data_IF_350597274351
#
_entry.id   IF_350597274351
#
_cell.length_a   1.000
_cell.length_b   1.000
_cell.length_c   1.000
_cell.angle_alpha   90.00
_cell.angle_beta   90.00
_cell.angle_gamma   90.00
#
_symmetry.space_group_name_H-M   'P 1'
#
loop_
_entity.id
_entity.type
_entity.pdbx_description
1 polymer ?
#
# COMPACT_ATOMS: atom_id res chain seq x y z
N UNK A 1 27.04 -17.42 9.67
CA UNK A 1 25.68 -17.28 9.65
C UNK A 1 25.51 -15.69 10.55
N UNK A 2 25.26 -14.72 9.55
CA UNK A 2 25.11 -13.39 10.00
C UNK A 2 23.35 -13.27 10.31
N UNK A 3 23.63 -12.22 11.75
CA UNK A 3 22.00 -11.76 12.17
C UNK A 3 20.87 -11.57 10.93
N UNK A 4 19.93 -11.88 11.21
CA UNK A 4 18.63 -11.71 9.95
C UNK A 4 17.79 -11.62 10.86
N UNK A 5 16.78 -10.80 10.87
CA UNK A 5 15.05 -10.48 10.94
C UNK A 5 14.42 -10.87 9.60
N UNK A 6 13.99 -12.21 9.37
CA UNK A 6 13.03 -12.57 8.35
C UNK A 6 11.53 -12.22 8.21
N UNK A 7 11.37 -11.30 9.48
CA UNK A 7 10.06 -10.62 9.18
C UNK A 7 10.12 -8.86 9.33
N UNK A 8 11.22 -8.35 8.75
CA UNK A 8 12.20 -7.15 8.66
C UNK A 8 11.16 -6.58 7.52
N UNK A 9 10.47 -5.33 7.35
CA UNK A 9 9.52 -4.63 6.23
C UNK A 9 10.40 -3.26 6.07
N UNK A 10 11.15 -3.39 4.91
CA UNK A 10 11.89 -2.44 4.61
C UNK A 10 11.27 -1.30 3.42
N UNK A 11 10.94 0.02 3.04
CA UNK A 11 10.74 0.64 2.04
C UNK A 11 11.75 0.47 1.22
N UNK A 12 11.63 0.39 -0.20
CA UNK A 12 12.46 0.39 -1.23
C UNK A 12 12.01 0.84 -2.24
N UNK A 13 12.68 1.81 -3.34
CA UNK A 13 12.27 2.69 -4.56
C UNK A 13 11.98 1.65 -5.52
N UNK A 14 11.20 2.28 -6.25
CA UNK A 14 10.36 1.40 -6.81
C UNK A 14 11.40 0.99 -8.03
N UNK A 15 11.93 1.94 -8.39
CA UNK A 15 13.31 1.61 -9.43
C UNK A 15 14.36 0.39 -9.10
N UNK A 16 14.24 0.65 -7.88
CA UNK A 16 15.53 -0.56 -7.24
C UNK A 16 14.75 -2.31 -6.97
N UNK A 17 13.48 -1.98 -6.76
CA UNK A 17 12.66 -3.21 -6.83
C UNK A 17 13.33 -4.61 -7.40
N UNK A 18 13.38 -4.87 -8.15
CA UNK A 18 14.24 -5.43 -9.11
C UNK A 18 14.80 -6.06 -8.80
N UNK A 19 15.99 -5.40 -8.74
CA UNK A 19 17.71 -5.58 -7.87
C UNK A 19 17.35 -6.06 -6.76
N UNK A 20 16.51 -5.69 -5.83
CA UNK A 20 16.32 -6.12 -4.47
C UNK A 20 15.91 -7.58 -4.37
N UNK A 21 14.58 -8.03 -5.35
CA UNK A 21 13.80 -9.15 -4.99
C UNK A 21 14.91 -10.15 -5.34
N UNK A 22 16.24 -9.58 -6.19
CA UNK A 22 17.27 -10.71 -6.93
C UNK A 22 18.12 -10.85 -6.11
N UNK A 23 17.96 -10.26 -4.62
CA UNK A 23 19.28 -9.82 -3.90
C UNK A 23 20.28 -9.51 -4.45
N UNK A 24 20.82 -9.24 -5.67
CA UNK A 24 21.76 -8.08 -6.26
C UNK A 24 21.76 -6.70 -5.78
N UNK A 25 21.37 -5.94 -5.43
CA UNK A 25 21.23 -4.86 -4.45
C UNK A 25 20.81 -4.88 -3.01
N UNK A 26 21.28 -5.07 -1.68
CA UNK A 26 20.75 -4.73 -0.43
C UNK A 26 19.74 -3.72 -0.21
N UNK A 27 18.83 -3.75 0.70
CA UNK A 27 17.88 -2.64 1.03
C UNK A 27 18.76 -1.69 2.19
N UNK A 28 18.78 -0.70 2.15
CA UNK A 28 19.49 0.31 2.98
C UNK A 28 18.27 1.20 3.82
N UNK A 29 18.37 2.06 4.86
CA UNK A 29 17.65 2.94 4.79
C UNK A 29 17.34 3.98 3.61
N UNK A 30 16.00 4.68 3.22
CA UNK A 30 16.24 5.67 2.76
C UNK A 30 16.26 7.32 3.31
N UNK A 31 16.81 7.87 2.44
CA UNK A 31 16.95 9.21 2.54
C UNK A 31 16.84 10.03 1.82
N UNK A 32 15.38 10.54 2.03
CA UNK A 32 15.12 12.13 0.60
C UNK A 32 15.69 13.19 1.57
N UNK A 33 15.64 13.96 0.63
CA UNK A 33 16.22 15.33 0.84
C UNK A 33 15.22 16.25 -0.18
N UNK A 34 15.10 17.12 0.50
CA UNK A 34 14.19 18.41 0.11
C UNK A 34 14.73 19.97 0.44
N UNK A 35 14.40 21.23 -0.26
CA UNK A 35 15.15 22.22 0.55
C UNK A 35 13.81 22.87 1.42
N UNK A 36 14.12 24.10 2.42
CA UNK A 36 12.92 24.75 2.37
C UNK A 36 11.67 25.01 1.65
N UNK A 37 10.64 25.08 2.23
CA UNK A 37 9.22 25.00 1.40
C UNK A 37 8.67 24.47 0.15
N UNK A 38 9.73 23.25 0.02
CA UNK A 38 9.55 22.21 -0.84
C UNK A 38 8.19 21.33 -0.24
N UNK A 39 7.45 20.62 -1.53
CA UNK A 39 6.34 19.57 -1.08
C UNK A 39 6.80 18.54 -1.72
N UNK A 40 7.12 17.55 -0.52
CA UNK A 40 7.64 15.94 -0.87
C UNK A 40 6.37 15.39 -1.18
N UNK A 41 6.11 14.81 -2.34
CA UNK A 41 4.82 13.99 -3.13
C UNK A 41 5.40 12.32 -2.19
N UNK A 42 5.34 11.52 -1.52
CA UNK A 42 5.80 10.64 -1.20
C UNK A 42 4.38 9.99 -1.77
N UNK A 43 4.64 8.08 -2.19
CA UNK A 43 3.89 7.06 -2.69
C UNK A 43 4.49 6.28 -2.09
N UNK A 44 3.60 5.72 -1.80
CA UNK A 44 3.80 4.10 -1.04
C UNK A 44 2.62 3.36 -1.47
N UNK A 45 3.84 2.16 -1.93
CA UNK A 45 2.94 0.49 -1.92
C UNK A 45 2.97 -0.44 -1.57
N UNK A 46 2.03 -0.91 -0.79
CA UNK A 46 2.12 -2.54 -0.20
C UNK A 46 2.48 -3.35 -0.65
N UNK A 47 3.51 -4.01 -0.87
CA UNK A 47 3.60 -5.26 -1.05
C UNK A 47 4.14 -6.54 0.28
N UNK A 48 3.54 -6.11 1.16
CA UNK A 48 3.87 -6.95 2.14
C UNK A 48 2.93 -8.21 1.87
N UNK A 49 3.59 -9.67 2.10
CA UNK A 49 2.43 -10.84 2.15
C UNK A 49 2.16 -10.94 3.20
N UNK A 50 1.10 -11.34 3.20
CA UNK A 50 -0.39 -11.69 4.26
C UNK A 50 -0.14 -12.96 4.92
N UNK A 51 0.99 -13.77 4.88
CA UNK A 51 1.28 -15.16 5.28
C UNK A 51 2.56 -14.53 5.90
N UNK A 52 3.35 -13.56 6.16
CA UNK A 52 3.86 -13.53 7.54
C UNK A 52 2.82 -13.21 8.77
N UNK A 53 2.86 -14.25 9.36
CA UNK A 53 2.12 -15.03 11.01
C UNK A 53 3.15 -13.85 11.73
N UNK A 54 2.86 -13.06 12.06
CA UNK A 54 3.67 -11.98 13.00
C UNK A 54 2.77 -10.78 13.34
N UNK A 55 2.08 -11.50 14.50
CA UNK A 55 0.99 -10.70 15.05
C UNK A 55 1.49 -10.84 16.44
N UNK A 56 1.69 -9.34 16.72
CA UNK A 56 2.19 -8.82 18.43
C UNK A 56 1.54 -9.81 19.29
N UNK A 57 2.39 -10.96 20.10
CA UNK A 57 1.67 -11.35 21.53
C UNK A 57 0.99 -10.90 22.00
N UNK A 58 0.77 -9.61 21.99
CA UNK A 58 -0.09 -8.86 22.72
C UNK A 58 -1.21 -8.81 22.44
N UNK A 59 -1.35 -8.07 21.32
CA UNK A 59 -2.76 -7.70 20.19
C UNK A 59 -2.21 -8.66 18.98
N UNK A 60 -3.53 -8.92 18.52
CA UNK A 60 -3.38 -9.49 17.12
C UNK A 60 -3.91 -8.14 16.09
N UNK A 61 -2.66 -7.72 15.61
CA UNK A 61 -2.68 -6.83 14.90
C UNK A 61 -2.31 -7.20 13.79
N UNK A 62 -3.04 -6.74 12.33
CA UNK A 62 -2.29 -6.32 10.88
C UNK A 62 -1.16 -6.30 10.61
N UNK A 63 -0.12 -7.13 10.68
CA UNK A 63 1.45 -6.83 10.66
C UNK A 63 1.52 -6.51 8.91
N UNK A 64 0.55 -6.34 8.21
CA UNK A 64 0.92 -6.80 6.86
C UNK A 64 -0.08 -4.98 6.38
N UNK A 65 -0.39 -4.53 7.09
CA UNK A 65 -1.08 -2.93 6.97
C UNK A 65 0.87 -1.98 7.57
N UNK A 66 0.85 -0.97 6.13
CA UNK A 66 1.43 0.30 6.20
C UNK A 66 0.89 1.53 6.48
N UNK A 67 1.43 2.76 7.08
CA UNK A 67 0.95 4.20 6.67
C UNK A 67 2.44 4.95 7.45
N UNK A 68 3.12 5.66 6.24
CA UNK A 68 3.95 6.51 6.74
C UNK A 68 3.48 8.03 7.12
N UNK A 69 4.50 7.93 8.59
CA UNK A 69 4.52 9.19 9.23
C UNK A 69 5.72 10.44 9.49
N UNK A 70 5.20 11.15 9.09
CA UNK A 70 6.39 12.16 9.60
C UNK A 70 6.37 12.86 10.14
N UNK A 71 8.10 13.27 10.71
CA UNK A 71 8.09 14.39 12.10
C UNK A 71 8.42 15.85 11.50
N UNK A 72 7.67 16.67 12.48
CA UNK A 72 8.49 18.04 12.11
C UNK A 72 8.29 18.69 10.86
N UNK A 73 7.43 18.49 10.13
CA UNK A 73 7.39 19.03 8.73
C UNK A 73 5.55 19.35 8.89
N UNK A 74 5.39 20.04 7.71
CA UNK A 74 3.73 20.53 7.69
C UNK A 74 3.23 19.29 6.86
N UNK A 75 1.96 18.84 7.28
CA UNK A 75 1.39 17.83 6.14
C UNK A 75 -0.54 17.95 6.94
N UNK A 76 -1.18 17.48 5.74
CA UNK A 76 -2.32 17.39 6.21
C UNK A 76 -2.85 16.23 6.74
N UNK A 77 -3.53 16.36 8.44
CA UNK A 77 -3.49 15.06 9.14
C UNK A 77 -4.97 13.93 8.77
N UNK A 78 -5.57 14.46 8.03
CA UNK A 78 -6.70 13.56 7.45
C UNK A 78 -6.18 12.95 6.31
N UNK A 79 -5.15 12.93 5.44
CA UNK A 79 -4.33 12.43 3.93
C UNK A 79 -3.07 12.05 4.23
N UNK A 80 -2.07 12.32 5.24
CA UNK A 80 -0.99 12.50 4.98
C UNK A 80 -0.07 12.35 6.03
N UNK A 81 -1.16 11.45 7.39
CA UNK A 81 -0.43 11.66 8.74
C UNK A 81 0.07 9.77 8.72
N UNK A 82 -0.44 8.75 8.01
CA UNK A 82 0.04 7.68 8.04
C UNK A 82 -0.97 6.45 8.86
N UNK A 83 -1.50 7.30 9.88
CA UNK A 83 -2.51 6.30 10.76
C UNK A 83 -3.46 5.29 10.11
N UNK A 84 -4.05 5.90 8.56
CA UNK A 84 -4.99 4.99 7.99
C UNK A 84 -5.91 5.79 8.56
N UNK A 85 -5.67 7.07 8.50
CA UNK A 85 -6.76 8.02 9.41
C UNK A 85 -8.09 7.99 7.71
N UNK A 86 -9.11 8.55 8.37
CA UNK A 86 -10.47 8.97 7.09
C UNK A 86 -11.32 7.75 7.32
N UNK A 87 -12.53 8.00 6.36
CA UNK A 87 -13.05 6.74 5.78
C UNK A 87 -12.48 5.75 4.71
N UNK A 88 -11.55 6.19 4.05
CA UNK A 88 -11.03 5.71 2.98
C UNK A 88 -9.36 4.79 2.89
N UNK A 89 -9.17 5.24 4.13
CA UNK A 89 -7.78 4.69 4.39
C UNK A 89 -6.67 5.74 3.69
N UNK A 90 -6.97 6.94 3.09
CA UNK A 90 -6.33 7.52 2.32
C UNK A 90 -4.79 7.89 2.03
N UNK A 91 -4.30 7.41 3.83
CA UNK A 91 -2.74 8.33 3.89
C UNK A 91 -2.33 6.43 4.33
N UNK A 92 -2.97 5.11 4.30
CA UNK A 92 -2.40 4.05 4.72
C UNK A 92 -2.88 3.02 3.68
N UNK A 93 -1.83 1.66 3.77
CA UNK A 93 -2.21 1.05 2.33
C UNK A 93 -2.46 -0.55 3.43
N UNK A 94 -3.40 -1.06 2.97
CA UNK A 94 -3.79 -2.34 3.37
C UNK A 94 -2.80 -3.63 2.22
N UNK A 95 -2.60 -4.94 3.03
CA UNK A 95 -1.90 -5.63 2.04
C UNK A 95 -3.22 -6.13 1.09
N UNK A 96 -2.26 -6.36 -0.59
CA UNK A 96 -3.31 -6.83 -1.34
C UNK A 96 -4.02 -8.13 -0.79
N UNK A 97 -3.64 -8.93 -0.45
CA UNK A 97 -4.89 -10.11 -0.25
C UNK A 97 -6.41 -9.31 0.69
N UNK A 98 -5.74 -8.83 1.61
CA UNK A 98 -6.97 -7.98 2.39
C UNK A 98 -7.47 -7.37 1.15
N UNK A 99 -7.03 -6.41 0.26
CA UNK A 99 -7.77 -5.87 -0.68
C UNK A 99 -8.56 -6.37 -0.94
N UNK A 100 -8.20 -7.26 -1.94
CA UNK A 100 -9.14 -8.70 -2.47
C UNK A 100 -10.09 -9.20 -1.92
N UNK A 101 -9.84 -10.04 -0.56
CA UNK A 101 -10.54 -9.95 0.31
C UNK A 101 -11.79 -9.05 0.35
N UNK A 102 -11.81 -8.14 0.81
CA UNK A 102 -12.62 -6.70 0.62
C UNK A 102 -13.52 -6.48 -0.54
N UNK A 103 -13.13 -6.73 -1.24
CA UNK A 103 -13.73 -6.81 -2.68
C UNK A 103 -14.61 -8.09 -3.32
N UNK A 104 -13.88 -9.16 -2.74
CA UNK A 104 -14.71 -9.97 -2.76
C UNK A 104 -16.30 -10.03 -1.68
N UNK A 105 -15.80 -10.27 -0.51
CA UNK A 105 -16.75 -10.00 0.40
C UNK A 105 -17.93 -8.71 -0.09
N UNK A 106 -17.43 -7.43 -0.54
CA UNK A 106 -17.98 -6.62 -1.61
C UNK A 106 -19.03 -7.10 -2.20
N UNK A 107 -18.45 -7.84 -3.36
CA UNK A 107 -19.46 -8.31 -4.35
C UNK A 107 -20.31 -9.26 -4.27
N UNK A 108 -19.86 -9.99 -3.29
CA UNK A 108 -20.64 -11.20 -2.76
C UNK A 108 -21.95 -10.45 -2.33
N UNK A 109 -22.03 -9.57 -1.17
CA UNK A 109 -22.89 -9.08 -0.65
C UNK A 109 -23.46 -8.28 -1.61
N UNK A 110 -23.14 -7.39 -2.81
CA UNK A 110 -23.83 -6.51 -3.65
C UNK A 110 -24.67 -7.61 -4.40
N UNK A 111 -23.88 -9.02 -4.76
CA UNK A 111 -24.48 -9.79 -5.65
C UNK A 111 -25.95 -10.49 -5.13
N UNK A 112 -25.88 -11.15 -3.72
CA UNK A 112 -26.49 -11.34 -3.08
C UNK A 112 -28.04 -10.72 -2.42
N UNK A 113 -27.75 -9.21 -2.46
CA UNK A 113 -28.77 -8.00 -1.94
C UNK A 113 -29.17 -7.91 -2.84
N UNK A 114 -29.00 -7.58 -4.55
CA UNK A 114 -29.71 -7.30 -5.49
C UNK A 114 -30.95 -7.33 -5.53
N UNK A 115 -32.04 -6.62 -5.86
CA UNK A 115 -33.22 -6.45 -6.39
C UNK A 115 -33.59 -7.46 -7.68
N UNK A 116 -34.84 -7.93 -8.23
CA UNK A 116 -34.71 -8.38 -9.57
C UNK A 116 -35.02 -7.18 -10.09
N UNK A 117 -34.13 -7.90 -11.54
CA UNK A 117 -33.47 -6.66 -12.33
C UNK A 117 -32.51 -5.70 -12.10
N UNK A 118 -32.17 -5.54 -11.11
CA UNK A 118 -31.07 -4.72 -10.77
C UNK A 118 -29.72 -5.22 -11.29
N UNK A 119 -28.97 -4.34 -11.46
CA UNK A 119 -27.96 -4.45 -11.94
C UNK A 119 -26.93 -4.54 -10.27
N UNK A 120 -25.91 -5.21 -10.08
CA UNK A 120 -25.23 -4.80 -8.44
C UNK A 120 -24.49 -3.84 -8.82
N UNK A 121 -23.67 -3.28 -8.16
CA UNK A 121 -22.56 -2.27 -8.34
C UNK A 121 -21.14 -3.52 -7.40
N UNK A 122 -20.42 -3.66 -8.54
CA UNK A 122 -19.45 -4.56 -8.35
C UNK A 122 -18.16 -3.81 -8.07
N UNK A 123 -17.30 -3.61 -7.85
CA UNK A 123 -15.70 -3.20 -7.60
C UNK A 123 -15.14 -4.32 -8.40
N UNK A 124 -14.48 -3.65 -9.36
CA UNK A 124 -13.69 -4.51 -10.07
C UNK A 124 -12.05 -4.28 -9.76
N UNK A 125 -11.12 -5.39 -9.24
CA UNK A 125 -9.67 -5.42 -8.61
C UNK A 125 -8.68 -4.55 -9.87
N UNK A 126 -7.96 -3.93 -9.29
CA UNK A 126 -7.30 -3.23 -10.45
C UNK A 126 -5.67 -3.75 -10.35
N UNK A 127 -5.00 -3.70 -11.55
CA UNK A 127 -3.81 -4.57 -11.81
C UNK A 127 -3.26 -3.39 -11.48
N UNK A 128 -2.21 -3.92 -10.54
CA UNK A 128 -1.16 -2.89 -9.62
C UNK A 128 0.05 -3.21 -10.57
N UNK A 129 0.97 -2.00 -11.37
CA UNK A 129 2.00 -2.00 -11.85
C UNK A 129 3.20 -1.49 -11.77
N UNK A 130 3.63 -1.95 -11.88
CA UNK A 130 5.60 -1.36 -11.13
C UNK A 130 6.32 -0.66 -12.41
N UNK A 131 6.55 0.50 -11.93
CA UNK A 131 7.17 1.52 -13.23
C UNK A 131 8.68 0.93 -12.90
N UNK A 132 9.91 0.57 -13.87
CA UNK A 132 11.03 0.98 -13.52
C UNK A 132 11.70 2.77 -13.91
N UNK A 133 12.84 2.70 -13.38
CA UNK A 133 13.46 4.11 -13.45
C UNK A 133 13.28 4.80 -14.50
N UNK A 134 13.34 3.86 -15.59
CA UNK A 134 13.75 4.45 -17.25
C UNK A 134 11.84 4.46 -17.87
N UNK A 135 11.17 4.52 -16.64
CA UNK A 135 9.46 4.31 -17.15
C UNK A 135 8.91 3.17 -17.82
N UNK A 136 9.48 2.68 -18.38
CA UNK A 136 9.35 1.20 -18.58
C UNK A 136 8.25 0.24 -17.43
N UNK A 137 7.43 -0.27 -17.79
CA UNK A 137 6.36 -1.10 -16.76
C UNK A 137 6.97 -2.26 -16.31
N UNK A 138 6.95 -2.70 -15.13
CA UNK A 138 7.54 -3.85 -14.78
C UNK A 138 7.09 -4.83 -15.32
N UNK A 139 7.17 -5.52 -16.13
CA UNK A 139 6.45 -6.82 -16.71
C UNK A 139 6.96 -8.43 -15.79
N UNK A 140 6.33 -8.77 -14.98
CA UNK A 140 6.17 -9.86 -14.18
C UNK A 140 6.39 -11.31 -15.30
N UNK A 141 6.15 -10.73 -16.11
CA UNK A 141 6.10 -12.05 -17.32
C UNK A 141 7.23 -12.25 -18.02
N UNK A 142 8.37 -11.11 -18.11
CA UNK A 142 9.40 -11.60 -18.86
C UNK A 142 10.63 -11.87 -17.87
N UNK A 143 9.97 -12.30 -16.72
CA UNK A 143 10.63 -12.78 -15.82
C UNK A 143 9.94 -14.07 -15.51
N UNK A 144 9.89 -15.06 -16.64
CA UNK A 144 9.49 -15.82 -16.65
C UNK A 144 7.71 -16.17 -16.42
N UNK A 145 6.99 -15.62 -16.74
CA UNK A 145 5.46 -15.60 -16.42
C UNK A 145 5.15 -14.85 -15.21
N UNK A 146 5.87 -14.37 -14.38
CA UNK A 146 5.71 -13.80 -13.00
C UNK A 146 4.65 -12.45 -13.36
N UNK A 147 3.42 -12.99 -12.58
CA UNK A 147 2.10 -12.10 -12.69
C UNK A 147 1.69 -11.65 -11.53
N UNK A 148 2.47 -11.70 -10.22
CA UNK A 148 2.28 -11.14 -9.09
C UNK A 148 1.52 -9.96 -8.80
N UNK A 149 1.43 -9.13 -10.13
CA UNK A 149 1.16 -7.67 -9.97
C UNK A 149 0.09 -7.39 -10.87
N UNK A 150 -0.63 -8.50 -11.64
CA UNK A 150 -1.22 -8.90 -13.03
C UNK A 150 -2.83 -9.51 -12.12
N UNK A 151 -3.57 -8.46 -11.84
CA UNK A 151 -5.21 -9.38 -11.59
C UNK A 151 -5.66 -10.42 -12.78
N UNK A 152 -6.28 -11.78 -12.35
CA UNK A 152 -6.65 -12.51 -13.35
C UNK A 152 -8.23 -12.34 -14.12
N UNK A 153 -8.76 -12.13 -14.89
CA UNK A 153 -10.05 -11.90 -15.36
C UNK A 153 -11.33 -11.75 -14.25
N UNK A 154 -11.64 -10.76 -14.07
CA UNK A 154 -12.31 -10.59 -12.72
C UNK A 154 -13.85 -11.18 -12.97
N UNK A 155 -14.92 -11.64 -12.35
CA UNK A 155 -16.05 -12.24 -12.68
C UNK A 155 -16.95 -11.27 -12.76
N UNK A 156 -17.17 -9.89 -13.26
CA UNK A 156 -17.85 -8.86 -13.40
C UNK A 156 -19.12 -9.39 -13.69
N UNK A 157 -19.10 -9.99 -14.84
CA UNK A 157 -20.85 -10.73 -15.72
C UNK A 157 -21.72 -11.81 -15.25
N UNK A 158 -22.66 -12.01 -14.86
CA UNK A 158 -23.58 -12.78 -14.44
C UNK A 158 -23.37 -13.40 -16.23
N UNK A 159 -23.35 -14.73 -15.93
CA UNK A 159 -23.26 -15.64 -17.26
C UNK A 159 -24.29 -16.02 -17.58
N UNK A 160 -25.27 -16.48 -18.70
CA UNK A 160 -26.05 -16.59 -19.12
C UNK A 160 -26.69 -18.17 -18.55
N UNK A 161 -28.21 -17.66 -17.94
CA UNK A 161 -28.47 -18.96 -16.99
C UNK A 161 -27.76 -19.50 -15.69
N UNK A 162 -26.66 -18.35 -15.23
CA UNK A 162 -25.92 -18.80 -13.71
C UNK A 162 -27.06 -18.16 -12.81
N UNK A 163 -26.91 -19.08 -11.54
CA UNK A 163 -27.48 -18.50 -10.62
C UNK A 163 -27.04 -17.50 -10.13
N UNK A 164 -27.14 -17.12 -8.67
CA UNK A 164 -27.04 -15.92 -8.14
C UNK A 164 -25.61 -16.47 -6.96
N UNK A 165 -25.90 -18.06 -6.60
CA UNK A 165 -25.00 -19.15 -5.37
C UNK A 165 -23.29 -19.03 -6.56
N UNK A 166 -23.72 -19.44 -8.28
CA UNK A 166 -23.22 -19.75 -8.92
C UNK A 166 -21.65 -18.48 -9.11
N UNK A 167 -22.34 -17.42 -9.49
CA UNK A 167 -21.90 -15.98 -9.91
C UNK A 167 -20.91 -16.00 -8.17
N UNK A 168 -21.57 -16.06 -7.47
CA UNK A 168 -20.60 -15.73 -5.63
C UNK A 168 -19.62 -16.71 -5.63
N UNK A 169 -19.92 -17.68 -6.15
CA UNK A 169 -18.67 -18.96 -5.75
C UNK A 169 -17.64 -18.36 -7.17
N UNK A 170 -18.08 -18.26 -8.37
CA UNK A 170 -16.73 -17.56 -9.58
C UNK A 170 -16.14 -16.50 -8.64
N UNK A 171 -16.95 -15.26 -7.86
CA UNK A 171 -15.51 -14.36 -7.13
C UNK A 171 -15.08 -14.78 -5.80
N UNK A 172 -15.67 -15.94 -5.13
CA UNK A 172 -14.64 -16.91 -4.07
C UNK A 172 -13.52 -17.40 -4.89
N UNK A 173 -13.63 -18.16 -5.85
CA UNK A 173 -12.67 -19.00 -7.10
C UNK A 173 -11.53 -18.07 -7.10
N UNK A 174 -12.18 -16.73 -7.78
CA UNK A 174 -11.28 -15.66 -8.45
C UNK A 174 -10.64 -15.40 -6.82
N UNK A 175 -10.61 -14.86 -6.08
CA UNK A 175 -9.87 -14.53 -4.74
C UNK A 175 -8.68 -15.48 -4.34
N UNK A 176 -9.17 -16.63 -4.83
CA UNK A 176 -8.26 -17.76 -4.01
C UNK A 176 -7.35 -18.14 -5.29
N UNK A 177 -7.79 -18.12 -6.81
CA UNK A 177 -6.79 -18.44 -7.41
C UNK A 177 -6.03 -16.92 -8.33
N UNK A 178 -6.43 -15.51 -7.14
CA UNK A 178 -5.38 -14.52 -7.20
C UNK A 178 -4.30 -14.78 -6.22
N UNK A 179 -4.81 -14.64 -5.22
CA UNK A 179 -3.94 -15.64 -4.03
C UNK A 179 -2.42 -15.97 -3.86
N UNK A 180 -3.15 -17.23 -5.14
CA UNK A 180 -2.04 -18.29 -5.44
C UNK A 180 -0.91 -17.65 -6.66
N UNK A 181 -1.54 -16.89 -7.74
CA UNK A 181 -0.65 -16.77 -8.84
C UNK A 181 -0.39 -15.32 -8.79
N UNK A 182 -1.05 -14.41 -8.54
CA UNK A 182 -0.99 -13.13 -8.58
C UNK A 182 -1.42 -12.29 -7.00
N UNK A 183 -0.46 -12.44 -5.76
CA UNK A 183 -0.43 -12.06 -4.64
C UNK A 183 -0.39 -10.75 -4.47
N UNK A 184 -0.01 -9.67 -5.64
CA UNK A 184 -0.11 -8.74 -5.55
C UNK A 184 -1.03 -7.82 -6.22
N UNK A 185 -1.93 -8.59 -6.80
CA UNK A 185 -3.25 -8.14 -7.47
C UNK A 185 -3.74 -7.31 -6.36
N UNK A 186 -4.55 -5.79 -6.71
CA UNK A 186 -5.28 -5.40 -5.64
C UNK A 186 -4.61 -3.97 -4.60
N UNK A 187 -2.87 -4.76 -4.97
CA UNK A 187 -1.68 -3.82 -3.92
C UNK A 187 -2.46 -2.41 -4.27
N UNK A 188 -2.50 -1.57 -3.01
CA UNK A 188 -2.75 -0.02 -3.17
C UNK A 188 -1.26 0.60 -2.98
N UNK A 189 -1.30 2.12 -3.49
CA UNK A 189 -0.43 2.87 -3.78
C UNK A 189 -1.32 4.26 -2.42
N UNK A 190 -0.63 4.59 -1.52
CA UNK A 190 -0.78 6.17 -0.89
C UNK A 190 -0.42 7.31 -1.59
N UNK A 191 -0.92 8.39 -1.37
CA UNK A 191 -0.33 9.73 -2.28
C UNK A 191 -0.14 10.62 -0.73
N UNK A 192 0.77 10.32 0.01
CA UNK A 192 1.21 11.52 0.92
C UNK A 192 1.59 12.38 0.57
N UNK A 193 1.43 13.92 0.99
CA UNK A 193 2.27 15.28 0.72
C UNK A 193 2.79 16.03 2.35
N UNK A 194 4.46 16.42 2.03
CA UNK A 194 4.80 16.69 3.61
C UNK A 194 5.51 17.99 2.71
N UNK A 195 4.94 18.99 2.89
CA UNK A 195 5.60 20.55 3.07
C UNK A 195 7.04 20.38 4.02
N UNK A 196 8.21 20.21 3.74
CA UNK A 196 9.00 20.77 4.14
C UNK A 196 9.41 22.33 4.69
N UNK A 197 8.55 22.66 5.53
CA UNK A 197 8.04 24.05 5.93
C UNK A 197 8.72 24.40 7.03
N UNK A 198 9.64 25.73 7.39
CA UNK A 198 10.11 25.68 8.52
C UNK A 198 9.61 26.23 10.20
N UNK A 199 8.40 25.52 10.17
CA UNK A 199 7.36 26.43 10.93
C UNK A 199 7.76 26.55 12.04
N UNK A 200 8.72 25.65 12.75
CA UNK A 200 9.17 25.28 14.21
C UNK A 200 10.17 26.48 14.19
N UNK A 201 10.68 27.59 13.40
CA UNK A 201 11.44 28.36 13.31
C UNK A 201 10.83 29.88 13.17
N UNK A 202 9.75 29.94 13.26
CA UNK A 202 9.12 31.49 13.61
C UNK A 202 8.94 31.88 12.18
N UNK A 203 7.92 33.38 11.92
CA UNK A 203 8.24 34.28 11.27
C UNK A 203 9.68 35.12 10.67
N UNK A 204 9.89 35.46 9.38
CA UNK A 204 10.59 36.24 9.04
C UNK A 204 10.49 37.80 9.78
N UNK A 205 11.68 37.60 10.43
CA UNK A 205 12.14 39.42 11.30
C UNK A 205 11.55 39.32 12.88
N UNK A 206 11.00 38.07 12.91
CA UNK A 206 10.78 38.12 14.87
C UNK A 206 12.25 37.35 15.49
N UNK A 207 12.40 38.70 16.88
CA UNK A 207 13.40 38.54 17.08
C UNK A 207 13.71 37.44 18.04
N UNK A 208 14.88 36.56 17.91
CA UNK A 208 15.28 35.22 18.27
C UNK A 208 15.51 34.10 17.22
N UNK A 209 14.84 34.09 16.41
CA UNK A 209 14.62 33.43 15.23
C UNK A 209 16.07 33.54 14.02
N UNK A 210 16.97 32.75 14.20
CA UNK A 210 17.96 32.64 13.71
C UNK A 210 18.41 31.44 12.79
N UNK A 211 17.75 30.54 12.56
CA UNK A 211 17.56 29.22 11.81
C UNK A 211 16.40 29.15 11.28
N UNK A 212 16.64 28.86 10.31
CA UNK A 212 14.70 28.67 9.39
C UNK A 212 15.12 27.25 8.67
N UNK A 213 16.02 26.78 8.78
CA UNK A 213 16.58 25.36 7.79
C UNK A 213 16.10 24.01 8.78
N UNK A 214 14.78 23.18 8.36
CA UNK A 214 14.74 21.73 8.57
C UNK A 214 15.96 21.21 8.68
N UNK A 215 16.52 20.15 9.51
CA UNK A 215 17.35 19.68 9.57
C UNK A 215 16.86 18.18 9.23
N UNK A 216 17.56 17.42 9.84
CA UNK A 216 17.43 15.81 9.69
C UNK A 216 16.09 15.40 10.94
N UNK A 217 14.98 14.92 9.92
CA UNK A 217 13.66 14.76 10.22
C UNK A 217 13.56 12.92 10.14
N UNK A 218 12.95 12.22 10.90
CA UNK A 218 12.51 10.81 10.71
C UNK A 218 10.89 10.47 10.34
N UNK A 219 10.89 9.46 9.97
CA UNK A 219 9.52 8.91 9.38
C UNK A 219 9.65 7.38 10.08
N UNK A 220 8.15 7.07 10.03
CA UNK A 220 8.00 5.77 10.72
C UNK A 220 6.61 5.35 10.45
N UNK A 221 6.05 3.65 10.44
CA UNK A 221 5.15 3.28 10.48
C UNK A 221 4.11 3.75 11.19
N UNK A 222 3.11 4.49 11.06
CA UNK A 222 1.73 5.03 11.80
C UNK A 222 0.32 4.25 11.46
N UNK A 223 0.41 3.36 10.81
CA UNK A 223 -1.26 2.72 10.31
C UNK A 223 -1.33 1.66 12.07
N UNK A 224 -1.97 2.33 13.07
CA UNK A 224 -2.42 1.35 13.94
C UNK A 224 -2.01 1.03 14.64
N UNK A 225 -2.15 -0.44 15.19
CA UNK A 225 -1.48 -1.23 15.72
C UNK A 225 -0.33 -2.02 15.36
N UNK A 226 -0.01 -1.71 14.03
CA UNK A 226 1.27 -2.08 13.39
C UNK A 226 2.39 -1.41 13.41
N UNK A 227 2.11 -0.16 14.04
CA UNK A 227 3.63 0.91 14.01
C UNK A 227 4.92 0.68 15.20
N UNK A 228 4.42 -0.17 15.59
CA UNK A 228 5.59 -0.76 16.45
C UNK A 228 6.35 -1.45 15.97
N UNK A 229 5.96 -2.27 14.88
CA UNK A 229 6.54 -3.87 14.35
C UNK A 229 6.94 -3.42 12.93
N UNK A 230 7.26 -2.23 12.58
CA UNK A 230 8.06 -1.70 11.33
C UNK A 230 8.86 -0.66 11.58
#
# INVERSE_FOLDING_TARGET
>A
AGWHDPQARLPVLEEDLTATLAGTRPTEPLFFRANSGECVVFKATNLIPSNLNVDDFQVYSPTDTMGQHIHLVKFDVTSSDGSGNGWNYEDGTLAADEVRERIVAHNRYAIEHAQPGETPALFEPKTHRLFLSDGAMFDFKTQRGDQRGICPPSPMKRLSGETTSQWVERWEKWGQNAALEHPWCGAQTTIQRWWADPVLNGKPGEKGVKDRTLRTVFTHDHFGPSSHQH
#
